data_IF_010458604567
#
_entry.id   IF_010458604567
#
_cell.length_a   1.000
_cell.length_b   1.000
_cell.length_c   1.000
_cell.angle_alpha   90.00
_cell.angle_beta   90.00
_cell.angle_gamma   90.00
#
_symmetry.space_group_name_H-M   'P 1'
#
loop_
_entity.id
_entity.type
_entity.pdbx_description
1 polymer ?
#
# COMPACT_ATOMS: atom_id res chain seq x y z
N UNK A 1 -15.74 76.16 -40.50
CA UNK A 1 -14.39 75.25 -40.47
C UNK A 1 -14.17 75.11 -39.06
N UNK A 2 -14.43 75.45 -37.77
CA UNK A 2 -13.66 75.22 -36.65
C UNK A 2 -14.54 73.83 -36.54
N UNK A 3 -15.85 73.11 -36.11
CA UNK A 3 -16.69 72.55 -36.32
C UNK A 3 -15.89 71.32 -36.53
N UNK A 4 -15.52 71.52 -38.10
CA UNK A 4 -14.81 69.98 -38.39
C UNK A 4 -13.75 69.72 -38.25
N UNK A 5 -12.89 70.81 -37.62
CA UNK A 5 -11.45 70.18 -36.98
C UNK A 5 -11.40 69.73 -35.50
N UNK A 6 -12.67 70.09 -35.07
CA UNK A 6 -12.69 69.41 -33.22
C UNK A 6 -12.79 67.95 -33.95
N UNK A 7 -14.16 67.32 -34.38
CA UNK A 7 -14.59 66.20 -35.16
C UNK A 7 -13.07 65.10 -35.22
N UNK A 8 -11.96 65.86 -36.30
CA UNK A 8 -10.94 65.02 -36.89
C UNK A 8 -10.10 65.16 -35.60
N UNK A 9 -10.04 65.62 -34.54
CA UNK A 9 -9.24 65.95 -32.71
C UNK A 9 -9.88 64.30 -32.26
N UNK A 10 -11.17 64.58 -32.19
CA UNK A 10 -11.97 63.44 -31.51
C UNK A 10 -11.71 62.13 -31.89
N UNK A 11 -11.94 62.13 -32.99
CA UNK A 11 -11.86 61.03 -34.20
C UNK A 11 -9.84 60.50 -33.78
N UNK A 12 -9.24 61.20 -33.82
CA UNK A 12 -7.45 60.35 -33.61
C UNK A 12 -7.30 60.34 -32.24
N UNK A 13 -8.20 61.09 -31.21
CA UNK A 13 -7.57 60.49 -29.53
C UNK A 13 -8.67 59.43 -29.84
N UNK A 14 -9.96 58.65 -30.21
CA UNK A 14 -10.60 57.60 -30.01
C UNK A 14 -9.88 56.61 -30.80
N UNK A 15 -9.19 56.93 -31.85
CA UNK A 15 -8.48 55.68 -32.65
C UNK A 15 -7.41 55.72 -31.63
N UNK A 16 -6.33 56.40 -30.87
CA UNK A 16 -5.37 56.74 -30.03
C UNK A 16 -5.84 55.50 -29.07
N UNK A 17 -6.84 55.67 -28.20
CA UNK A 17 -7.35 55.07 -27.03
C UNK A 17 -8.07 53.25 -27.33
N UNK A 18 -8.49 53.61 -28.61
CA UNK A 18 -8.82 51.77 -29.23
C UNK A 18 -7.70 51.32 -29.12
N UNK A 19 -6.16 52.09 -30.35
CA UNK A 19 -5.58 51.15 -30.60
C UNK A 19 -4.57 50.83 -28.95
N UNK A 20 -4.60 51.38 -27.97
CA UNK A 20 -4.23 51.54 -26.58
C UNK A 20 -4.71 50.05 -25.78
N UNK A 21 -5.61 50.27 -26.14
CA UNK A 21 -6.69 49.00 -25.55
C UNK A 21 -6.42 47.71 -26.11
N UNK A 22 -5.89 47.71 -27.32
CA UNK A 22 -5.26 46.48 -27.89
C UNK A 22 -3.72 46.27 -27.68
N UNK A 23 -3.25 47.10 -26.92
CA UNK A 23 -2.26 46.84 -26.87
C UNK A 23 -1.79 46.23 -25.33
N UNK A 24 -2.80 46.13 -24.56
CA UNK A 24 -2.83 45.25 -23.33
C UNK A 24 -2.28 43.90 -23.40
N UNK A 25 -0.86 43.65 -22.89
CA UNK A 25 -0.58 42.33 -22.98
C UNK A 25 -1.62 40.99 -22.17
N UNK A 26 -2.23 40.46 -22.77
CA UNK A 26 -3.20 39.64 -21.79
C UNK A 26 -2.41 39.06 -21.20
N UNK A 27 -2.08 38.67 -19.91
CA UNK A 27 -1.45 38.05 -19.01
C UNK A 27 -2.84 37.12 -18.71
N UNK A 28 -2.34 36.19 -19.50
CA UNK A 28 -2.49 34.78 -18.98
C UNK A 28 -1.72 34.26 -17.74
N UNK A 29 -2.23 34.48 -16.29
CA UNK A 29 -1.99 34.52 -15.47
C UNK A 29 -2.36 32.87 -15.53
N UNK A 30 -1.27 32.16 -15.94
CA UNK A 30 -1.23 31.36 -15.83
C UNK A 30 -1.83 30.23 -14.35
N UNK A 31 -2.95 29.53 -14.71
CA UNK A 31 -3.23 28.90 -12.99
C UNK A 31 -2.36 28.26 -12.44
N UNK A 32 -1.72 28.26 -11.07
CA UNK A 32 -0.89 27.57 -10.64
C UNK A 32 -1.29 26.27 -10.21
N UNK A 33 -0.78 25.53 -11.42
CA UNK A 33 -1.59 23.92 -11.43
C UNK A 33 -0.72 23.46 -10.17
N UNK A 34 -1.71 22.66 -8.92
CA UNK A 34 -1.18 22.23 -7.56
C UNK A 34 -1.21 20.71 -8.69
N UNK A 35 -0.15 19.92 -9.08
CA UNK A 35 0.30 18.88 -9.34
C UNK A 35 0.61 17.82 -8.06
N UNK A 36 -0.36 16.78 -7.51
CA UNK A 36 0.08 15.89 -6.26
C UNK A 36 0.62 15.11 -7.27
N UNK A 37 1.52 14.54 -6.50
CA UNK A 37 1.90 12.75 -6.81
C UNK A 37 1.81 11.85 -5.68
N UNK A 38 0.89 10.79 -6.04
CA UNK A 38 1.12 9.75 -5.06
C UNK A 38 2.07 8.56 -5.55
N UNK A 39 2.49 7.98 -4.36
CA UNK A 39 3.40 6.68 -4.85
C UNK A 39 2.17 5.50 -4.53
N UNK A 40 1.54 4.91 -5.72
CA UNK A 40 0.83 3.83 -5.57
C UNK A 40 1.13 3.11 -4.88
N UNK A 41 2.48 2.06 -5.30
CA UNK A 41 2.85 1.07 -4.44
C UNK A 41 2.58 1.46 -2.79
N UNK A 42 2.89 2.29 -2.34
CA UNK A 42 3.25 2.47 -1.17
C UNK A 42 1.76 2.89 -0.70
N UNK A 43 0.53 3.47 -1.20
CA UNK A 43 -0.82 3.58 -1.20
C UNK A 43 -1.40 2.09 -1.12
N UNK A 44 -0.98 1.65 -1.87
CA UNK A 44 -1.65 -0.27 -1.50
C UNK A 44 -1.35 -0.64 -0.54
N UNK A 45 0.22 -0.67 -0.23
CA UNK A 45 0.61 -1.77 1.20
C UNK A 45 0.33 -0.66 2.23
N UNK A 46 0.47 0.43 2.54
CA UNK A 46 -0.10 1.49 3.75
C UNK A 46 -1.37 1.21 3.52
N UNK A 47 -2.60 0.99 3.09
CA UNK A 47 -4.13 1.17 3.05
C UNK A 47 -4.58 0.48 3.54
N UNK A 48 -5.44 1.10 4.68
CA UNK A 48 -6.04 0.67 6.18
C UNK A 48 -6.98 -0.96 5.29
N UNK A 49 -7.42 -1.07 4.00
CA UNK A 49 -7.90 -1.89 3.80
C UNK A 49 -6.88 -3.15 3.77
N UNK A 50 -5.77 -2.65 3.12
CA UNK A 50 -5.07 -4.11 3.34
C UNK A 50 -3.87 -4.63 4.17
N UNK A 51 -3.81 -3.38 5.02
CA UNK A 51 -3.47 -3.85 6.82
C UNK A 51 -4.30 -4.54 7.68
N UNK A 52 -5.82 -4.41 7.16
CA UNK A 52 -6.88 -5.04 7.84
C UNK A 52 -6.93 -5.99 7.64
N UNK A 53 -6.99 -6.55 6.43
CA UNK A 53 -6.69 -7.75 5.36
C UNK A 53 -5.80 -8.53 5.99
N UNK A 54 -4.60 -8.04 6.33
CA UNK A 54 -3.57 -8.62 6.16
C UNK A 54 -3.50 -9.48 8.22
N UNK A 55 -3.94 -8.30 8.92
CA UNK A 55 -4.37 -8.52 10.45
C UNK A 55 -4.86 -9.68 10.41
N UNK A 56 -6.43 -10.12 10.04
CA UNK A 56 -7.42 -10.88 9.94
C UNK A 56 -6.56 -12.41 9.69
N UNK A 57 -5.81 -12.13 8.13
CA UNK A 57 -5.14 -13.34 8.36
C UNK A 57 -4.06 -14.31 8.82
N UNK A 58 -3.43 -12.97 9.73
CA UNK A 58 -2.73 -13.34 10.62
C UNK A 58 -3.11 -13.32 11.81
N UNK A 59 -4.03 -13.67 12.34
CA UNK A 59 -5.05 -14.11 12.87
C UNK A 59 -5.64 -15.56 13.06
N UNK A 60 -6.50 -15.65 12.01
CA UNK A 60 -6.78 -16.93 11.34
C UNK A 60 -5.74 -18.09 11.42
N UNK A 61 -4.88 -17.36 10.95
CA UNK A 61 -3.59 -18.48 10.17
C UNK A 61 -2.82 -18.71 11.61
N UNK A 62 -2.59 -17.96 12.62
CA UNK A 62 -1.58 -18.01 13.84
C UNK A 62 -1.95 -19.23 14.63
N UNK A 63 -3.69 -20.01 14.90
CA UNK A 63 -3.55 -20.61 15.50
C UNK A 63 -3.32 -22.35 15.00
N UNK A 64 -3.55 -22.07 13.22
CA UNK A 64 -3.25 -23.09 12.78
C UNK A 64 -1.72 -23.25 13.04
N UNK A 65 -0.94 -22.48 12.89
CA UNK A 65 0.81 -22.48 12.79
C UNK A 65 1.02 -22.62 14.63
N UNK A 66 0.33 -22.39 15.64
CA UNK A 66 0.48 -23.26 16.55
C UNK A 66 0.39 -24.27 16.61
N UNK A 67 -0.90 -24.74 16.22
CA UNK A 67 -0.90 -25.96 16.45
C UNK A 67 0.02 -26.86 15.31
N UNK A 68 -0.13 -26.37 14.05
CA UNK A 68 1.26 -27.47 13.71
C UNK A 68 3.34 -27.39 14.45
N UNK A 69 3.16 -25.81 15.21
CA UNK A 69 4.50 -26.14 16.09
C UNK A 69 3.92 -27.07 17.05
N UNK A 70 3.11 -27.07 17.66
CA UNK A 70 3.05 -28.11 18.73
C UNK A 70 2.92 -29.53 18.24
N UNK A 71 2.46 -29.94 17.33
CA UNK A 71 2.55 -31.46 16.38
C UNK A 71 4.39 -31.53 15.87
N UNK A 72 4.80 -30.77 15.62
CA UNK A 72 6.48 -30.63 15.51
C UNK A 72 6.86 -30.91 16.11
N UNK A 73 6.88 -30.33 17.53
CA UNK A 73 7.40 -30.46 18.99
C UNK A 73 6.97 -31.96 19.48
N UNK A 74 5.87 -32.65 19.01
CA UNK A 74 5.34 -33.54 19.67
C UNK A 74 5.82 -34.59 19.25
N UNK A 75 6.52 -34.45 17.81
CA UNK A 75 7.12 -35.48 16.88
C UNK A 75 8.46 -35.79 17.37
N UNK A 76 9.09 -34.05 17.73
CA UNK A 76 10.57 -34.51 17.75
C UNK A 76 11.01 -34.65 19.40
N UNK A 77 10.16 -34.84 20.44
CA UNK A 77 10.24 -35.36 21.61
C UNK A 77 10.31 -36.75 21.60
N UNK A 78 9.09 -37.09 21.13
CA UNK A 78 8.65 -38.69 20.90
C UNK A 78 10.17 -39.31 20.25
N UNK A 79 10.67 -39.04 19.12
CA UNK A 79 11.82 -39.21 18.30
C UNK A 79 12.64 -39.53 19.38
N UNK A 80 13.24 -38.28 19.95
CA UNK A 80 14.26 -37.94 21.09
C UNK A 80 14.25 -38.86 22.21
N UNK A 81 12.90 -39.59 22.61
CA UNK A 81 12.41 -40.17 23.82
C UNK A 81 13.41 -41.85 23.41
N UNK A 82 12.95 -42.10 21.68
CA UNK A 82 12.96 -43.40 21.57
C UNK A 82 14.48 -43.48 21.32
N UNK A 83 15.28 -42.64 20.57
CA UNK A 83 16.72 -42.47 20.46
C UNK A 83 17.19 -42.58 22.13
N UNK A 84 17.03 -41.98 23.06
CA UNK A 84 17.76 -41.69 24.33
C UNK A 84 17.31 -42.76 25.26
N UNK A 85 15.93 -43.59 25.38
CA UNK A 85 15.28 -44.18 26.49
C UNK A 85 14.83 -45.70 25.78
N UNK A 86 15.07 -45.62 24.02
CA UNK A 86 14.86 -46.92 23.68
C UNK A 86 15.32 -48.34 23.85
N UNK A 87 16.65 -47.93 24.47
CA UNK A 87 17.89 -48.96 24.90
C UNK A 87 17.45 -49.51 26.50
N UNK A 88 16.72 -48.69 27.24
CA UNK A 88 16.06 -48.95 28.61
C UNK A 88 14.72 -49.46 28.58
N UNK A 89 13.61 -49.11 27.28
CA UNK A 89 12.33 -49.35 27.30
C UNK A 89 12.19 -50.84 27.61
N UNK A 90 10.72 -51.35 27.86
CA UNK A 90 10.24 -52.67 27.49
C UNK A 90 10.33 -53.09 26.00
N UNK A 91 10.30 -53.84 25.36
CA UNK A 91 9.81 -54.09 23.99
C UNK A 91 8.48 -53.71 23.55
N UNK A 92 7.38 -54.06 24.41
CA UNK A 92 6.44 -53.92 24.35
C UNK A 92 5.58 -51.66 24.10
N UNK A 93 6.58 -51.22 25.26
CA UNK A 93 6.33 -49.61 25.32
C UNK A 93 6.65 -49.43 24.10
N UNK A 94 8.06 -49.63 23.78
CA UNK A 94 8.88 -49.22 22.67
C UNK A 94 8.54 -49.14 21.39
N UNK A 95 7.66 -50.34 20.83
CA UNK A 95 6.89 -50.73 19.84
C UNK A 95 5.55 -50.02 19.73
N UNK A 96 4.77 -49.85 21.03
CA UNK A 96 4.01 -48.57 21.04
C UNK A 96 4.05 -47.24 20.94
N UNK A 97 5.33 -46.30 21.11
CA UNK A 97 5.99 -45.22 20.81
C UNK A 97 6.09 -45.22 19.49
N UNK A 98 6.86 -45.94 18.40
CA UNK A 98 7.40 -46.36 17.44
C UNK A 98 6.06 -46.23 16.65
N UNK A 99 5.14 -46.95 16.95
CA UNK A 99 3.63 -47.33 16.16
C UNK A 99 2.87 -45.95 16.41
N UNK A 100 2.85 -45.01 17.36
CA UNK A 100 2.48 -43.11 17.59
C UNK A 100 3.50 -42.40 17.11
N UNK A 101 4.69 -42.48 17.48
CA UNK A 101 5.75 -41.72 15.68
C UNK A 101 5.46 -42.28 14.55
N UNK A 102 4.81 -43.46 14.21
CA UNK A 102 4.14 -43.48 12.43
C UNK A 102 3.10 -42.91 12.05
N UNK A 103 2.21 -42.84 13.28
CA UNK A 103 0.94 -42.16 13.18
C UNK A 103 0.58 -40.61 12.72
N UNK A 104 1.89 -40.08 13.38
CA UNK A 104 2.04 -38.53 13.51
C UNK A 104 2.90 -38.30 12.20
N UNK A 105 3.92 -39.03 11.96
CA UNK A 105 4.62 -38.43 10.22
C UNK A 105 3.40 -38.85 8.87
#
# INVERSE_FOLDING_TARGET
>A
MLKHRIEIYLARIACILFIASLAAPGFAQGADYKIGFINSERLFREAAPAKRAQQKLEKEFAGRDAEIQKLSKQVRDLQAQLEKDGVTMSEADRRAKERDLANMS
#
